data_IF_064603920830
#
_entry.id   IF_064603920830
#
_cell.length_a   1.000
_cell.length_b   1.000
_cell.length_c   1.000
_cell.angle_alpha   90.00
_cell.angle_beta   90.00
_cell.angle_gamma   90.00
#
_symmetry.space_group_name_H-M   'P 1'
#
loop_
_entity.id
_entity.type
_entity.pdbx_description
1 polymer ?
#
# COMPACT_ATOMS: atom_id res chain seq x y z
N UNK A 1 -14.63 28.88 -1.19
CA UNK A 1 -16.19 27.70 -1.36
C UNK A 1 -16.05 27.30 0.29
N UNK A 2 -16.85 27.08 0.75
CA UNK A 2 -17.48 26.79 2.05
C UNK A 2 -17.97 25.18 1.64
N UNK A 3 -17.41 24.25 2.38
CA UNK A 3 -17.12 22.53 2.64
C UNK A 3 -18.79 22.36 2.31
N UNK A 4 -19.55 21.44 1.65
CA UNK A 4 -20.74 21.47 2.36
C UNK A 4 -21.00 20.86 3.26
N UNK A 5 -21.73 21.36 3.80
CA UNK A 5 -22.91 20.51 5.02
C UNK A 5 -23.57 19.50 4.82
N UNK A 6 -22.81 18.24 5.53
CA UNK A 6 -23.06 17.01 5.01
C UNK A 6 -24.24 16.18 5.85
N UNK A 7 -25.01 17.03 6.01
CA UNK A 7 -26.46 15.79 6.88
C UNK A 7 -27.05 14.55 5.70
N UNK A 8 -26.66 14.83 4.44
CA UNK A 8 -27.25 14.53 3.19
C UNK A 8 -26.83 13.05 2.26
N UNK A 9 -25.05 13.08 3.27
CA UNK A 9 -24.48 12.21 2.67
C UNK A 9 -24.19 10.86 2.91
N UNK A 10 -25.13 10.52 3.72
CA UNK A 10 -24.64 9.32 4.10
C UNK A 10 -25.64 7.85 3.14
N UNK A 11 -26.83 8.47 2.36
CA UNK A 11 -27.22 7.49 1.25
C UNK A 11 -26.50 7.20 0.18
N UNK A 12 -24.95 8.18 -0.06
CA UNK A 12 -24.52 7.81 -1.27
C UNK A 12 -23.59 6.85 -1.50
N UNK A 13 -22.73 6.88 -0.29
CA UNK A 13 -21.68 5.75 -0.35
C UNK A 13 -22.55 4.63 -0.34
N UNK A 14 -23.38 4.49 0.84
CA UNK A 14 -23.94 2.75 1.01
C UNK A 14 -24.71 2.36 -0.72
N UNK A 15 -25.24 2.99 -0.95
CA UNK A 15 -25.53 3.26 -2.76
C UNK A 15 -24.61 3.10 -3.14
N UNK A 16 -23.99 3.21 -3.41
CA UNK A 16 -22.45 2.93 -3.82
C UNK A 16 -22.27 1.78 -3.96
N UNK A 17 -21.90 1.16 -2.60
CA UNK A 17 -21.28 0.05 -2.05
C UNK A 17 -22.46 -1.02 -2.70
N UNK A 18 -23.15 -0.86 -3.30
CA UNK A 18 -24.46 -2.07 -3.84
C UNK A 18 -24.04 -2.07 -5.31
N UNK A 19 -24.18 -0.96 -5.80
CA UNK A 19 -23.98 -1.02 -7.08
C UNK A 19 -22.52 -1.50 -7.78
N UNK A 20 -21.67 -0.91 -6.88
CA UNK A 20 -20.28 -1.79 -6.67
C UNK A 20 -20.11 -3.32 -6.18
N UNK A 21 -20.83 -3.86 -5.81
CA UNK A 21 -21.25 -5.41 -5.47
C UNK A 21 -21.10 -5.74 -7.16
N UNK A 22 -21.49 -5.39 -8.44
CA UNK A 22 -22.02 -6.45 -9.59
C UNK A 22 -20.57 -6.24 -9.71
N UNK A 23 -19.15 -5.84 -9.67
CA UNK A 23 -18.20 -5.92 -9.62
C UNK A 23 -17.53 -6.96 -9.31
N UNK A 24 -18.15 -7.62 -8.70
CA UNK A 24 -16.91 -8.38 -7.28
C UNK A 24 -16.50 -10.23 -7.72
N UNK A 25 -17.44 -10.31 -8.75
CA UNK A 25 -17.22 -11.80 -9.45
C UNK A 25 -15.71 -11.95 -9.86
N UNK A 26 -15.10 -12.74 -9.71
CA UNK A 26 -13.93 -12.54 -10.32
C UNK A 26 -13.99 -14.14 -11.18
N UNK A 27 -12.95 -13.78 -12.09
CA UNK A 27 -12.78 -14.55 -13.62
C UNK A 27 -11.70 -15.32 -13.40
N UNK A 28 -11.42 -16.87 -13.13
CA UNK A 28 -10.39 -18.18 -12.94
C UNK A 28 -9.68 -17.76 -13.94
N UNK A 29 -9.58 -17.58 -15.17
CA UNK A 29 -9.01 -17.40 -16.71
C UNK A 29 -8.32 -16.23 -16.44
N UNK A 30 -9.03 -15.03 -16.22
CA UNK A 30 -7.86 -13.68 -16.32
C UNK A 30 -7.50 -13.90 -15.03
N UNK A 31 -7.56 -14.07 -14.05
CA UNK A 31 -6.70 -14.33 -12.61
C UNK A 31 -5.50 -15.14 -12.69
N UNK A 32 -5.59 -16.73 -13.80
CA UNK A 32 -4.51 -17.04 -14.31
C UNK A 32 -3.60 -16.45 -14.90
N UNK A 33 -4.06 -15.92 -16.17
CA UNK A 33 -3.32 -14.70 -17.04
C UNK A 33 -3.08 -13.64 -16.35
N UNK A 34 -3.39 -13.09 -15.50
CA UNK A 34 -2.50 -11.75 -14.62
C UNK A 34 -1.56 -12.59 -14.06
N UNK A 35 -1.98 -13.49 -13.40
CA UNK A 35 -0.46 -13.84 -12.24
C UNK A 35 0.65 -14.46 -13.33
N UNK A 36 0.10 -15.24 -14.27
CA UNK A 36 1.51 -15.51 -15.54
C UNK A 36 1.93 -14.36 -15.73
N UNK A 37 1.51 -13.60 -16.75
CA UNK A 37 2.00 -11.97 -17.12
C UNK A 37 2.57 -11.17 -16.21
N UNK A 38 2.44 -11.63 -14.71
CA UNK A 38 3.17 -11.25 -13.63
C UNK A 38 4.59 -11.71 -13.14
N UNK A 39 4.00 -13.30 -12.65
CA UNK A 39 5.78 -13.98 -12.12
C UNK A 39 6.59 -14.34 -13.41
N UNK A 40 6.22 -14.83 -14.75
CA UNK A 40 6.76 -15.06 -15.54
C UNK A 40 7.95 -13.97 -15.98
N UNK A 41 7.45 -12.77 -16.18
CA UNK A 41 8.43 -11.74 -16.16
C UNK A 41 9.51 -11.14 -15.34
N UNK A 42 8.95 -11.50 -14.19
CA UNK A 42 9.65 -11.37 -12.65
C UNK A 42 11.03 -11.76 -13.03
N UNK A 43 10.59 -13.41 -13.36
CA UNK A 43 11.95 -14.86 -12.99
C UNK A 43 12.23 -14.12 -13.94
N UNK A 44 11.93 -13.60 -15.16
CA UNK A 44 12.62 -13.52 -16.68
C UNK A 44 14.08 -12.59 -16.37
N UNK A 45 13.20 -11.21 -15.75
CA UNK A 45 14.45 -10.11 -14.95
C UNK A 45 14.83 -10.48 -14.47
N UNK A 46 14.76 -11.03 -13.28
CA UNK A 46 15.74 -11.67 -12.51
C UNK A 46 16.45 -12.28 -13.02
N UNK A 47 16.43 -13.18 -13.40
CA UNK A 47 17.54 -14.31 -14.43
C UNK A 47 18.48 -13.26 -15.51
N UNK A 48 17.79 -12.33 -16.11
CA UNK A 48 18.51 -11.58 -16.77
C UNK A 48 19.50 -10.42 -16.38
N UNK A 49 19.24 -9.86 -14.66
CA UNK A 49 19.69 -8.91 -13.65
C UNK A 49 21.15 -10.01 -13.67
N UNK A 50 21.04 -10.78 -12.99
CA UNK A 50 21.88 -11.90 -12.23
C UNK A 50 22.92 -12.42 -13.80
N UNK A 51 22.26 -12.75 -14.65
CA UNK A 51 23.40 -13.19 -15.76
C UNK A 51 23.97 -11.98 -16.10
N UNK A 52 23.50 -10.26 -16.27
CA UNK A 52 24.38 -9.67 -16.52
C UNK A 52 25.16 -9.04 -15.67
N UNK A 53 24.83 -9.06 -14.59
CA UNK A 53 25.96 -9.00 -13.17
C UNK A 53 27.10 -9.86 -13.53
N UNK A 54 26.47 -11.43 -13.38
CA UNK A 54 27.80 -12.46 -13.84
C UNK A 54 28.84 -12.02 -15.20
N UNK A 55 27.89 -11.58 -15.83
CA UNK A 55 29.11 -11.24 -16.84
C UNK A 55 29.90 -9.62 -16.88
N UNK A 56 29.74 -8.77 -15.57
CA UNK A 56 30.52 -7.94 -14.94
C UNK A 56 30.06 -6.68 -15.73
N UNK A 57 28.64 -6.53 -15.65
CA UNK A 57 27.87 -5.31 -16.40
C UNK A 57 26.55 -4.89 -15.34
N UNK A 58 27.71 -4.86 -13.39
CA UNK A 58 26.59 -4.51 -12.64
C UNK A 58 25.54 -3.45 -13.03
N UNK A 59 25.97 -2.07 -13.92
CA UNK A 59 25.43 -0.98 -13.93
C UNK A 59 24.19 -1.47 -14.97
N UNK A 60 24.04 -2.59 -15.65
CA UNK A 60 22.98 -2.80 -16.73
C UNK A 60 22.12 -3.84 -15.70
N UNK A 61 22.25 -4.78 -14.86
CA UNK A 61 21.92 -5.16 -13.74
C UNK A 61 20.86 -4.11 -12.98
N UNK A 62 21.76 -3.40 -12.53
CA UNK A 62 20.65 -2.46 -11.82
C UNK A 62 19.79 -1.60 -13.10
N UNK A 63 19.86 -1.10 -14.58
CA UNK A 63 19.12 -1.03 -15.04
C UNK A 63 17.41 -1.83 -14.87
N UNK A 64 17.77 -3.53 -15.53
CA UNK A 64 17.00 -4.35 -15.15
C UNK A 64 16.22 -4.19 -14.00
N UNK A 65 16.65 -3.97 -12.74
CA UNK A 65 16.31 -3.67 -11.06
C UNK A 65 14.95 -3.42 -11.49
N UNK A 66 14.51 -1.98 -11.96
CA UNK A 66 13.19 -0.94 -12.28
C UNK A 66 12.35 -1.52 -13.01
N UNK A 67 12.53 -2.49 -14.11
CA UNK A 67 11.04 -3.27 -14.65
C UNK A 67 10.46 -4.32 -13.75
N UNK A 68 11.69 -5.44 -13.20
CA UNK A 68 11.74 -6.08 -11.83
C UNK A 68 11.10 -5.78 -11.65
N UNK A 69 11.40 -4.75 -10.46
CA UNK A 69 10.66 -4.09 -9.18
C UNK A 69 9.11 -4.04 -9.22
N UNK A 70 8.94 -3.05 -10.63
CA UNK A 70 7.39 -3.30 -11.31
C UNK A 70 6.91 -4.25 -11.17
N UNK A 71 7.29 -5.12 -11.54
CA UNK A 71 6.60 -6.75 -11.75
C UNK A 71 6.48 -7.44 -10.24
N UNK A 72 7.79 -7.08 -9.03
CA UNK A 72 7.14 -7.61 -7.56
C UNK A 72 6.41 -6.62 -6.75
N UNK A 73 6.18 -4.99 -7.33
CA UNK A 73 4.89 -4.63 -7.15
C UNK A 73 3.45 -5.17 -7.03
N UNK A 74 3.65 -5.33 -8.51
CA UNK A 74 2.27 -5.71 -9.18
C UNK A 74 1.83 -7.31 -8.82
N UNK A 75 2.88 -7.86 -8.27
CA UNK A 75 2.60 -9.54 -7.64
C UNK A 75 2.24 -9.38 -6.23
N UNK A 76 2.61 -8.47 -5.25
CA UNK A 76 2.29 -7.94 -3.93
C UNK A 76 0.89 -7.41 -4.29
N UNK A 77 0.51 -6.61 -5.55
CA UNK A 77 -0.81 -6.11 -5.69
C UNK A 77 -1.60 -7.16 -5.88
N UNK A 78 -1.43 -8.50 -6.30
CA UNK A 78 -2.43 -9.98 -6.66
C UNK A 78 -2.55 -10.57 -5.36
N UNK A 79 -1.09 -10.20 -4.18
CA UNK A 79 -1.29 -10.87 -3.06
C UNK A 79 -2.20 -10.23 -2.07
N UNK A 80 -2.53 -8.73 -2.21
CA UNK A 80 -3.64 -7.78 -1.53
C UNK A 80 -4.90 -8.57 -2.31
N UNK A 81 -5.09 -8.56 -3.46
CA UNK A 81 -6.75 -9.15 -3.61
C UNK A 81 -6.84 -10.26 -3.14
N UNK A 82 -5.90 -11.23 -3.10
CA UNK A 82 -5.80 -12.46 -2.63
C UNK A 82 -6.23 -12.47 -1.21
N UNK A 83 -5.92 -11.67 -0.49
CA UNK A 83 -5.81 -11.24 1.13
C UNK A 83 -7.61 -10.73 1.23
N UNK A 84 -8.60 -9.88 0.10
CA UNK A 84 -9.40 -9.44 0.32
C UNK A 84 -9.90 -10.87 0.00
N UNK A 85 -9.46 -11.77 -0.67
CA UNK A 85 -10.41 -13.14 -1.10
C UNK A 85 -11.20 -12.63 -2.58
N UNK A 86 -10.85 -12.13 -3.24
CA UNK A 86 -11.32 -11.63 -4.36
C UNK A 86 -10.88 -12.07 -5.60
N UNK A 87 -9.01 -12.60 -5.62
CA UNK A 87 -8.30 -12.79 -6.87
C UNK A 87 -9.07 -13.70 -7.70
N UNK A 88 -9.42 -15.01 -6.79
CA UNK A 88 -9.82 -16.20 -7.33
C UNK A 88 -11.41 -15.95 -6.59
N UNK A 89 -12.39 -17.18 -6.64
CA UNK A 89 -13.35 -17.71 -6.41
C UNK A 89 -13.25 -18.38 -5.37
N UNK A 90 -12.31 -19.10 -5.33
CA UNK A 90 -12.10 -19.72 -4.58
C UNK A 90 -11.20 -19.47 -2.96
N UNK A 91 -11.79 -19.13 -1.82
CA UNK A 91 -10.90 -18.67 -0.48
C UNK A 91 -9.31 -19.50 -0.23
N UNK A 92 -9.58 -20.70 -0.31
CA UNK A 92 -8.21 -21.60 -0.33
C UNK A 92 -7.37 -21.28 -1.62
N UNK A 93 -7.45 -21.47 -2.83
CA UNK A 93 -6.51 -20.79 -3.55
C UNK A 93 -6.14 -19.30 -3.45
N UNK A 94 -7.02 -18.16 -2.82
CA UNK A 94 -6.33 -16.76 -2.75
C UNK A 94 -5.25 -17.12 -1.82
N UNK A 95 -6.07 -17.88 -0.49
CA UNK A 95 -4.77 -17.90 0.55
C UNK A 95 -3.63 -18.57 -0.01
N UNK A 96 -3.58 -19.39 -0.78
CA UNK A 96 -2.53 -20.59 -0.88
C UNK A 96 -1.48 -19.31 -1.98
N UNK A 97 -2.30 -18.94 -2.87
CA UNK A 97 -1.05 -18.18 -3.61
C UNK A 97 -0.76 -17.00 -3.27
N UNK A 98 -1.49 -16.36 -2.05
CA UNK A 98 -1.05 -15.07 -1.06
C UNK A 98 0.01 -15.47 -0.36
N UNK A 99 -0.08 -17.18 0.51
CA UNK A 99 1.24 -17.36 0.94
C UNK A 99 2.54 -17.19 0.04
N UNK A 100 2.37 -17.82 -1.02
CA UNK A 100 3.82 -17.84 -1.68
C UNK A 100 3.94 -16.74 -2.08
N UNK A 101 3.12 -15.94 -2.50
CA UNK A 101 3.63 -14.50 -2.86
C UNK A 101 4.20 -13.51 -1.83
N UNK A 102 3.80 -14.15 -0.64
CA UNK A 102 3.92 -13.18 0.43
C UNK A 102 5.71 -13.59 1.39
N UNK A 103 6.14 -14.57 0.25
CA UNK A 103 7.68 -15.14 0.78
C UNK A 103 8.39 -13.88 -0.25
N UNK A 104 7.87 -14.09 -1.25
CA UNK A 104 7.89 -13.08 -2.66
C UNK A 104 8.90 -11.73 -2.24
N UNK A 105 7.72 -11.01 -1.76
CA UNK A 105 7.03 -10.09 -1.62
C UNK A 105 7.77 -9.73 -0.29
N UNK A 106 8.41 -10.63 0.90
CA UNK A 106 8.91 -10.54 1.97
C UNK A 106 7.75 -9.80 2.82
N UNK A 107 6.61 -10.15 2.77
CA UNK A 107 5.31 -9.85 3.23
C UNK A 107 3.97 -11.59 4.14
N UNK A 108 4.76 -11.12 5.62
CA UNK A 108 4.01 -12.64 6.30
C UNK A 108 1.73 -12.45 5.76
N UNK A 109 1.70 -13.08 4.75
CA UNK A 109 0.21 -12.91 4.36
C UNK A 109 -0.75 -13.17 5.63
N UNK A 110 -1.38 -14.00 6.53
CA UNK A 110 -2.03 -14.06 7.24
C UNK A 110 -2.38 -12.80 8.35
N UNK A 111 -1.07 -12.66 8.68
CA UNK A 111 -0.55 -11.45 9.39
C UNK A 111 -1.34 -9.94 8.76
N UNK A 112 -0.41 -9.90 7.30
CA UNK A 112 -0.36 -9.08 6.51
C UNK A 112 -2.04 -8.49 6.30
N UNK A 113 -2.73 -9.80 6.07
CA UNK A 113 -4.28 -9.68 5.83
C UNK A 113 -5.15 -9.10 6.97
N UNK A 114 -4.42 -9.63 8.41
CA UNK A 114 -5.60 -9.58 9.40
C UNK A 114 -5.30 -7.61 9.53
N UNK A 115 -3.77 -6.87 8.95
CA UNK A 115 -3.81 -5.67 9.56
C UNK A 115 -4.42 -4.73 8.86
N UNK A 116 -3.81 -5.21 7.56
CA UNK A 116 -4.75 -4.56 6.56
C UNK A 116 -6.99 -4.79 6.45
N UNK A 117 -7.19 -5.70 6.82
CA UNK A 117 -8.85 -5.38 7.40
C UNK A 117 -8.92 -4.69 8.45
N UNK A 118 -7.92 -4.33 9.25
CA UNK A 118 -7.98 -3.83 10.49
C UNK A 118 -8.11 -2.07 9.79
N UNK A 119 -6.72 -1.78 8.88
CA UNK A 119 -6.78 -0.48 8.20
C UNK A 119 -7.98 0.23 7.59
N UNK A 120 -8.08 -1.11 6.62
CA UNK A 120 -9.86 -1.33 5.73
C UNK A 120 -11.13 -0.57 6.70
N UNK A 121 -11.00 -1.12 8.36
CA UNK A 121 -11.77 -0.33 8.88
C UNK A 121 -12.04 0.34 10.23
N UNK A 122 -10.78 1.32 10.02
CA UNK A 122 -10.42 1.68 10.91
C UNK A 122 -9.85 3.05 10.65
N UNK A 123 -9.98 3.11 8.72
CA UNK A 123 -8.93 4.29 7.64
C UNK A 123 -9.77 5.52 8.23
N UNK A 124 -9.44 6.75 8.61
CA UNK A 124 -9.85 7.94 8.32
C UNK A 124 -10.69 8.35 10.06
N UNK A 125 -10.15 7.40 10.74
CA UNK A 125 -10.62 7.54 11.94
C UNK A 125 -9.01 8.65 12.63
N UNK A 126 -9.49 9.29 13.61
CA UNK A 126 -8.58 9.59 14.31
C UNK A 126 -8.20 8.97 15.73
N UNK A 127 -9.41 8.10 16.17
CA UNK A 127 -9.00 7.60 17.45
C UNK A 127 -8.70 6.48 17.55
N UNK A 128 -8.91 5.88 16.24
CA UNK A 128 -8.52 3.97 15.96
C UNK A 128 -7.71 4.07 15.13
N UNK A 129 -6.81 5.09 14.94
CA UNK A 129 -5.25 4.88 13.75
C UNK A 129 -4.40 4.16 14.21
N UNK A 130 -3.37 3.60 13.49
CA UNK A 130 -2.16 3.32 13.59
C UNK A 130 -2.30 1.86 12.66
N UNK A 131 -2.65 1.03 13.11
CA UNK A 131 -2.42 -0.49 12.24
C UNK A 131 -2.38 -0.18 10.71
N UNK A 132 -1.70 -0.28 9.70
CA UNK A 132 -1.91 -0.59 8.80
C UNK A 132 -1.73 1.23 7.96
N UNK A 133 -1.42 2.03 8.88
CA UNK A 133 -1.38 3.89 8.56
C UNK A 133 -0.31 4.11 8.71
N UNK A 134 -0.23 4.97 8.23
CA UNK A 134 1.39 6.15 8.10
C UNK A 134 0.74 6.65 9.82
N UNK A 135 2.00 6.81 10.52
CA UNK A 135 1.82 7.65 11.70
C UNK A 135 1.21 9.36 11.47
N UNK A 136 -0.46 9.47 11.56
CA UNK A 136 -0.46 10.93 11.56
C UNK A 136 -0.69 11.62 12.50
N UNK A 137 -0.16 12.92 13.54
CA UNK A 137 -0.93 13.20 14.50
C UNK A 137 -1.52 14.83 14.20
N UNK A 138 -2.35 14.71 15.34
CA UNK A 138 -2.77 16.10 15.01
C UNK A 138 -2.50 17.39 15.31
N UNK A 139 -2.43 18.68 14.69
CA UNK A 139 -1.54 19.51 15.19
C UNK A 139 -1.31 19.97 16.88
N UNK A 140 -2.48 19.42 17.21
CA UNK A 140 -2.80 19.43 18.99
C UNK A 140 -2.12 18.44 19.45
N UNK A 141 -1.37 17.42 19.12
CA UNK A 141 -1.11 16.34 19.75
C UNK A 141 0.82 16.42 19.37
N UNK A 142 0.53 16.87 18.12
CA UNK A 142 2.25 17.50 17.33
C UNK A 142 2.61 18.58 19.07
N UNK A 143 1.77 19.54 19.33
CA UNK A 143 2.06 20.93 20.20
C UNK A 143 1.92 20.48 21.55
N UNK A 144 1.62 19.11 22.24
CA UNK A 144 1.91 18.83 23.22
C UNK A 144 2.74 17.97 23.36
N UNK A 145 3.62 17.31 22.46
CA UNK A 145 4.84 16.78 22.28
C UNK A 145 6.09 17.87 22.72
N UNK A 146 6.75 17.19 23.48
CA UNK A 146 8.59 17.47 23.93
C UNK A 146 9.10 17.73 22.87
N UNK A 147 9.99 18.51 23.15
CA UNK A 147 11.10 18.40 22.07
C UNK A 147 12.18 17.51 20.64
N UNK A 148 12.21 16.16 21.79
CA UNK A 148 12.43 15.13 21.23
C UNK A 148 11.62 14.37 20.40
N UNK A 149 10.20 14.66 21.33
CA UNK A 149 8.86 14.17 20.67
C UNK A 149 8.71 14.49 19.01
N UNK A 150 8.66 16.26 18.79
CA UNK A 150 8.79 16.63 17.75
C UNK A 150 9.61 16.21 16.99
N UNK A 151 11.08 15.70 17.44
CA UNK A 151 12.34 15.78 16.37
C UNK A 151 11.98 14.56 15.84
N UNK A 152 11.82 13.71 16.81
CA UNK A 152 11.60 11.77 16.31
C UNK A 152 10.00 11.64 15.07
N UNK A 153 9.23 12.43 15.35
CA UNK A 153 8.12 12.89 14.30
C UNK A 153 8.59 13.32 13.00
N UNK A 154 9.58 14.58 13.27
CA UNK A 154 9.93 15.01 12.04
C UNK A 154 10.87 14.27 11.24
N UNK A 155 11.70 13.71 11.98
CA UNK A 155 12.50 12.18 11.31
C UNK A 155 11.79 11.26 10.67
N UNK A 156 10.70 10.82 11.32
CA UNK A 156 9.75 9.86 10.84
C UNK A 156 9.12 10.31 9.58
N UNK A 157 8.80 11.45 9.18
CA UNK A 157 8.10 12.21 8.16
C UNK A 157 8.97 12.72 7.14
N UNK A 158 10.25 12.39 7.43
CA UNK A 158 11.21 13.12 6.10
C UNK A 158 11.27 11.99 5.17
N UNK A 159 11.19 12.64 3.67
CA UNK A 159 10.93 11.88 2.85
C UNK A 159 11.79 11.06 2.71
N UNK A 160 13.47 11.35 2.88
CA UNK A 160 14.76 10.18 2.88
C UNK A 160 14.26 8.87 3.77
N UNK A 161 13.86 9.34 4.99
CA UNK A 161 13.28 8.24 5.66
C UNK A 161 12.31 7.78 5.48
N UNK A 162 11.68 8.19 5.30
CA UNK A 162 10.21 7.56 4.84
C UNK A 162 10.02 6.53 3.33
N UNK A 163 10.81 7.08 2.52
CA UNK A 163 10.52 6.68 1.25
C UNK A 163 12.50 5.72 0.92
N UNK A 164 12.92 6.15 1.77
CA UNK A 164 14.52 5.25 1.49
C UNK A 164 14.40 4.47 2.58
N UNK A 165 14.96 4.59 3.53
CA UNK A 165 14.95 3.62 5.12
C UNK A 165 13.41 3.17 5.24
N UNK A 166 12.98 3.54 5.06
CA UNK A 166 11.17 3.21 6.05
C UNK A 166 10.96 2.02 5.04
N UNK A 167 10.76 1.68 3.61
CA UNK A 167 10.76 0.31 3.07
C UNK A 167 11.53 -0.51 3.69
N UNK A 168 12.89 -0.46 3.66
CA UNK A 168 13.52 -1.33 4.15
C UNK A 168 13.43 -1.91 5.62
N UNK A 169 13.27 -1.21 6.29
CA UNK A 169 12.64 -1.00 7.82
C UNK A 169 11.82 -2.20 7.73
N UNK A 170 10.76 -1.70 7.04
CA UNK A 170 9.11 -2.62 7.42
C UNK A 170 9.48 -3.73 6.56
N UNK A 171 9.78 -4.05 5.61
CA UNK A 171 9.98 -5.31 4.83
C UNK A 171 11.25 -6.28 5.04
N UNK A 172 12.28 -5.70 5.42
CA UNK A 172 13.56 -6.40 6.26
C UNK A 172 13.34 -6.96 7.24
N UNK A 173 12.98 -5.85 8.13
CA UNK A 173 13.38 -5.59 9.94
C UNK A 173 11.81 -6.45 10.32
N UNK A 174 10.72 -5.21 10.45
CA UNK A 174 9.50 -5.04 11.02
C UNK A 174 8.69 -6.09 10.62
N UNK A 175 8.15 -6.65 9.74
CA UNK A 175 7.58 -7.71 9.21
C UNK A 175 8.12 -8.90 9.59
N UNK A 176 9.39 -9.06 10.29
CA UNK A 176 10.11 -10.27 10.90
C UNK A 176 9.22 -10.96 12.19
N UNK A 177 8.45 -9.85 12.97
CA UNK A 177 7.55 -10.33 13.63
C UNK A 177 6.21 -9.45 13.66
N UNK A 178 5.31 -9.79 14.14
CA UNK A 178 3.68 -9.77 14.14
C UNK A 178 3.14 -8.45 15.03
N UNK A 179 4.11 -7.36 15.11
CA UNK A 179 3.98 -6.52 15.00
C UNK A 179 2.40 -5.73 15.45
N UNK A 180 2.07 -4.86 16.48
CA UNK A 180 0.14 -4.50 16.80
C UNK A 180 -0.59 -5.96 17.20
N UNK A 181 0.21 -7.24 16.57
CA UNK A 181 -0.60 -8.27 17.11
C UNK A 181 -0.17 -9.46 17.82
N UNK A 182 1.05 -9.69 18.37
CA UNK A 182 1.93 -10.31 19.42
C UNK A 182 1.62 -10.78 19.87
N UNK A 183 0.20 -10.28 21.17
CA UNK A 183 -0.40 -10.81 22.18
C UNK A 183 -1.86 -11.07 21.32
N UNK A 184 -2.34 -11.43 20.42
CA UNK A 184 -3.42 -11.47 19.94
C UNK A 184 -3.84 -13.22 19.17
N UNK A 185 -2.59 -14.35 19.66
CA UNK A 185 -2.53 -15.60 19.85
C UNK A 185 -1.62 -15.69 19.14
N UNK A 186 -1.68 -17.12 18.42
CA UNK A 186 -0.20 -17.90 18.07
C UNK A 186 -1.05 -17.59 16.73
N UNK A 187 -1.74 -17.59 16.07
CA UNK A 187 -2.02 -17.56 14.52
C UNK A 187 -1.23 -16.53 13.69
N UNK A 188 -0.86 -15.31 14.12
CA UNK A 188 0.11 -14.32 13.44
C UNK A 188 1.24 -14.58 14.10
N UNK A 189 1.80 -15.23 14.50
CA UNK A 189 3.42 -15.80 15.20
C UNK A 189 3.82 -16.79 14.22
N UNK A 190 2.50 -17.85 13.90
CA UNK A 190 3.39 -18.91 12.85
C UNK A 190 3.05 -18.54 11.59
N UNK A 191 1.62 -17.36 11.05
CA UNK A 191 1.92 -17.34 9.80
C UNK A 191 3.64 -16.03 9.77
N UNK A 192 3.56 -15.44 10.87
CA UNK A 192 5.10 -14.70 10.28
C UNK A 192 6.66 -15.25 10.09
N UNK A 193 6.62 -16.77 11.41
CA UNK A 193 7.69 -17.45 11.10
C UNK A 193 7.38 -18.45 10.50
N UNK A 194 6.49 -18.78 10.03
CA UNK A 194 6.17 -20.07 8.68
C UNK A 194 6.89 -18.81 7.49
N UNK A 195 6.27 -17.63 7.32
CA UNK A 195 6.89 -16.63 6.47
C UNK A 195 8.68 -16.91 6.26
N UNK A 196 8.91 -16.34 7.67
CA UNK A 196 10.64 -15.88 7.96
C UNK A 196 11.07 -17.28 7.75
N UNK A 197 11.26 -18.59 7.74
CA UNK A 197 11.46 -20.11 7.55
C UNK A 197 11.78 -20.36 5.98
N UNK A 198 10.45 -20.04 5.20
CA UNK A 198 10.66 -19.94 3.86
C UNK A 198 11.33 -19.18 3.37
N UNK A 199 11.23 -17.64 3.87
CA UNK A 199 12.49 -16.58 3.09
C UNK A 199 13.74 -17.16 3.39
N UNK A 200 14.46 -17.87 4.88
CA UNK A 200 15.68 -17.97 4.66
C UNK A 200 16.01 -19.51 3.98
N UNK A 201 14.80 -20.35 3.94
CA UNK A 201 14.97 -21.22 2.55
C UNK A 201 15.59 -20.62 1.01
N UNK A 202 14.70 -20.08 1.01
CA UNK A 202 14.88 -19.27 -0.51
C UNK A 202 16.34 -18.56 -0.34
N UNK A 203 16.22 -17.45 0.28
CA UNK A 203 17.92 -16.81 0.27
C UNK A 203 18.89 -17.59 0.55
N UNK A 204 18.87 -18.72 1.21
CA UNK A 204 19.85 -19.61 1.42
C UNK A 204 20.17 -20.48 0.49
N UNK A 205 19.09 -21.04 -0.43
CA UNK A 205 19.57 -21.58 -1.46
C UNK A 205 19.85 -20.84 -2.62
N UNK A 206 19.27 -19.40 -3.06
CA UNK A 206 19.65 -18.28 -3.96
C UNK A 206 21.28 -17.84 -3.68
N UNK A 207 21.84 -17.72 -2.82
CA UNK A 207 22.83 -17.54 -1.89
C UNK A 207 23.70 -18.34 -2.20
N UNK A 208 23.75 -19.87 -2.08
CA UNK A 208 24.53 -21.06 -2.38
C UNK A 208 24.70 -21.26 -3.84
N UNK A 209 23.53 -21.02 -4.54
CA UNK A 209 23.36 -21.07 -6.32
C UNK A 209 24.23 -19.86 -6.72
N UNK A 210 24.14 -18.28 -6.50
CA UNK A 210 24.60 -17.56 -7.32
C UNK A 210 25.64 -16.78 -6.75
N UNK A 211 26.26 -17.26 -5.12
CA UNK A 211 26.63 -16.59 -4.48
C UNK A 211 26.50 -14.98 -3.51
N UNK A 212 26.61 -14.74 -2.57
CA UNK A 212 26.20 -13.65 -1.35
C UNK A 212 25.87 -12.88 -2.52
N UNK A 213 27.61 -12.08 -2.71
CA UNK A 213 27.48 -10.55 -3.38
C UNK A 213 26.54 -10.44 -4.86
N UNK A 214 26.10 -11.50 -5.72
CA UNK A 214 25.44 -11.39 -6.68
C UNK A 214 23.77 -11.16 -5.65
N UNK A 215 23.40 -12.42 -4.65
CA UNK A 215 21.76 -12.42 -4.10
C UNK A 215 21.84 -10.45 -3.85
N UNK A 216 22.78 -9.99 -3.26
CA UNK A 216 22.58 -9.10 -2.04
C UNK A 216 22.80 -7.61 -3.76
N UNK A 217 23.41 -7.59 -4.59
CA UNK A 217 23.76 -6.88 -5.49
C UNK A 217 22.38 -6.70 -6.60
N UNK A 218 21.92 -8.18 -6.97
CA UNK A 218 20.70 -8.07 -7.89
C UNK A 218 19.12 -7.91 -7.09
N UNK A 219 19.08 -9.02 -6.33
CA UNK A 219 18.01 -9.10 -5.34
C UNK A 219 17.32 -7.84 -4.54
N UNK A 220 18.62 -7.63 -3.91
CA UNK A 220 18.28 -6.31 -2.57
C UNK A 220 17.34 -4.87 -4.12
N UNK A 221 18.51 -4.45 -4.48
CA UNK A 221 17.77 -3.13 -5.73
C UNK A 221 16.23 -3.85 -5.91
N UNK A 222 16.24 -4.87 -6.34
CA UNK A 222 14.75 -4.96 -6.95
C UNK A 222 13.79 -4.72 -5.64
N UNK A 223 13.85 -5.42 -4.58
CA UNK A 223 13.24 -5.75 -3.70
C UNK A 223 13.03 -3.99 -2.81
N UNK A 224 13.98 -3.55 -2.78
CA UNK A 224 13.81 -2.13 -2.19
C UNK A 224 13.09 -1.14 -3.25
N UNK A 225 13.61 -1.64 -4.23
CA UNK A 225 12.76 -0.28 -5.44
C UNK A 225 10.76 -0.56 -5.09
N UNK A 226 10.81 -1.98 -5.30
CA UNK A 226 9.22 -2.22 -5.23
C UNK A 226 8.75 -1.96 -3.70
N UNK A 227 9.21 -1.93 -2.87
CA UNK A 227 9.07 -1.68 -1.70
C UNK A 227 8.88 -0.27 -1.63
N UNK A 228 9.47 0.78 -1.73
CA UNK A 228 9.83 2.19 -2.05
C UNK A 228 8.63 2.52 -2.96
N UNK A 229 8.38 2.10 -4.23
CA UNK A 229 7.26 2.17 -4.45
C UNK A 229 5.75 1.80 -4.14
N UNK A 230 5.75 0.71 -3.26
CA UNK A 230 4.45 0.31 -2.67
C UNK A 230 4.23 1.47 -1.85
N UNK A 231 5.47 1.57 -0.64
CA UNK A 231 5.15 2.76 0.11
C UNK A 231 4.66 4.09 -0.42
N UNK A 232 5.16 4.30 -1.00
CA UNK A 232 5.18 5.81 -2.09
C UNK A 232 3.22 5.92 -2.13
N UNK A 233 2.71 4.35 -2.96
CA UNK A 233 1.26 4.37 -3.67
C UNK A 233 0.65 4.52 -2.17
N UNK A 234 0.62 3.56 -1.48
CA UNK A 234 0.06 3.01 -0.17
C UNK A 234 -0.13 5.20 0.40
N UNK A 235 1.04 5.49 0.82
CA UNK A 235 0.84 7.28 0.98
C UNK A 235 0.26 7.81 0.98
N UNK A 236 0.34 8.23 -0.56
CA UNK A 236 -0.14 9.51 -1.51
C UNK A 236 -1.69 9.08 -1.55
N UNK A 237 -2.47 7.74 -1.56
CA UNK A 237 -3.45 7.22 -1.00
C UNK A 237 -4.28 7.33 -0.39
N UNK A 238 -3.78 7.74 1.20
CA UNK A 238 -4.40 8.48 2.35
C UNK A 238 -4.09 9.62 3.06
N UNK A 239 -2.75 10.09 2.40
CA UNK A 239 -1.98 11.71 2.60
C UNK A 239 -2.14 12.03 1.53
N UNK A 240 -3.24 13.12 1.28
CA UNK A 240 -3.98 13.66 0.45
C UNK A 240 -4.37 15.24 0.63
N UNK A 241 -4.39 16.31 0.25
CA UNK A 241 -5.48 17.59 0.44
C UNK A 241 -6.82 17.22 0.75
N UNK A 242 -7.43 16.85 0.14
CA UNK A 242 -9.25 16.37 0.45
C UNK A 242 -9.16 14.94 1.25
N UNK A 243 -8.17 14.56 1.76
CA UNK A 243 -8.98 13.12 2.82
C UNK A 243 -9.54 13.71 3.71
N UNK A 244 -10.02 12.94 4.47
CA UNK A 244 -11.44 13.28 5.59
C UNK A 244 -10.97 11.98 6.74
N UNK A 245 -10.70 12.59 8.21
CA UNK A 245 -10.24 12.36 9.08
C UNK A 245 -11.41 12.35 10.47
N UNK A 246 -11.92 11.81 10.75
CA UNK A 246 -13.06 11.97 11.82
C UNK A 246 -12.84 11.48 13.39
N UNK A 247 -13.30 11.76 14.38
CA UNK A 247 -13.31 11.36 15.37
C UNK A 247 -14.44 10.25 15.88
N UNK A 248 -14.46 9.25 16.50
CA UNK A 248 -15.74 8.03 16.92
C UNK A 248 -17.22 8.14 16.63
N UNK A 249 -17.43 9.52 17.10
CA UNK A 249 -18.72 10.26 17.31
C UNK A 249 -19.35 10.85 15.61
N UNK A 250 -18.80 11.09 14.95
CA UNK A 250 -18.80 12.08 13.40
C UNK A 250 -18.26 11.00 12.30
N UNK A 251 -17.58 9.50 12.20
CA UNK A 251 -16.74 8.86 11.81
C UNK A 251 -18.26 7.88 11.27
N UNK A 252 -17.88 7.87 9.53
CA UNK A 252 -18.88 6.75 8.93
C UNK A 252 -17.73 5.82 8.08
N UNK A 253 -18.03 4.53 8.46
CA UNK A 253 -16.98 4.07 7.52
C UNK A 253 -16.70 3.55 5.95
N UNK A 254 -18.35 3.97 5.59
CA UNK A 254 -18.44 3.95 3.58
C UNK A 254 -17.92 5.81 3.30
N UNK A 255 -18.22 7.31 4.71
CA UNK A 255 -17.77 8.15 3.92
C UNK A 255 -16.40 8.15 4.16
N UNK A 256 -15.32 7.45 4.53
CA UNK A 256 -14.30 7.72 5.20
C UNK A 256 -13.40 6.66 4.19
N UNK A 257 -14.20 5.66 3.71
CA UNK A 257 -13.55 4.77 2.28
C UNK A 257 -13.64 5.89 1.20
N UNK A 258 -14.67 6.11 1.27
CA UNK A 258 -14.95 6.73 -0.18
C UNK A 258 -13.70 8.10 -0.35
N UNK A 259 -13.90 8.84 0.27
CA UNK A 259 -13.28 10.70 0.35
C UNK A 259 -12.20 10.51 1.29
N UNK A 260 -11.81 9.34 2.27
CA UNK A 260 -10.42 9.39 2.67
C UNK A 260 -9.32 8.96 2.33
N UNK A 261 -9.71 8.13 0.66
CA UNK A 261 -9.15 7.81 -0.06
C UNK A 261 -9.09 8.57 -1.24
N UNK A 262 -7.50 8.32 -2.10
CA UNK A 262 -7.78 9.00 -3.40
C UNK A 262 -7.82 8.25 -4.63
N UNK A 263 -8.49 8.98 -5.40
CA UNK A 263 -8.00 8.07 -6.88
C UNK A 263 -6.62 8.95 -7.59
N UNK A 264 -5.93 8.06 -7.08
CA UNK A 264 -4.23 7.97 -7.68
C UNK A 264 -3.95 7.99 -9.63
N UNK A 265 -4.82 9.02 -10.23
CA UNK A 265 -3.80 8.86 -11.95
C UNK A 265 -2.99 9.08 -12.20
N UNK A 266 -2.58 7.31 -12.71
CA UNK A 266 -1.14 6.64 -13.26
C UNK A 266 -1.34 7.22 -14.57
N UNK A 267 -0.23 7.28 -15.50
CA UNK A 267 0.21 7.04 -17.10
C UNK A 267 -0.12 5.29 -17.13
N UNK A 268 -0.53 5.08 -18.28
CA UNK A 268 -0.96 3.69 -18.33
C UNK A 268 -0.05 2.59 -18.59
N UNK A 269 1.43 2.90 -18.40
CA UNK A 269 2.58 1.76 -17.91
C UNK A 269 2.44 2.06 -16.76
N UNK A 270 1.99 3.05 -15.65
CA UNK A 270 2.62 2.84 -14.12
C UNK A 270 1.18 2.27 -13.88
N UNK A 271 0.07 2.95 -14.32
CA UNK A 271 -1.47 1.92 -13.89
C UNK A 271 -1.21 0.30 -13.89
N UNK A 272 -0.62 0.02 -15.04
CA UNK A 272 -0.47 -1.54 -14.89
C UNK A 272 0.51 -2.27 -13.90
N UNK A 273 1.30 -1.07 -13.79
CA UNK A 273 2.70 -2.16 -13.05
C UNK A 273 1.75 -1.86 -11.55
N UNK A 274 1.06 -1.19 -11.11
CA UNK A 274 0.56 -0.94 -10.09
C UNK A 274 -1.41 -1.37 -9.83
N UNK A 275 -1.11 -2.68 -11.20
CA UNK A 275 -2.36 -3.32 -10.68
C UNK A 275 -4.02 -2.45 -10.53
N UNK A 276 -3.54 -1.21 -11.33
CA UNK A 276 -5.18 -0.59 -10.76
C UNK A 276 -5.27 0.20 -9.67
N UNK A 277 -4.57 -0.46 -8.63
CA UNK A 277 -4.69 0.29 -7.18
C UNK A 277 -5.37 1.63 -6.69
N UNK A 278 -4.60 2.33 -7.63
CA UNK A 278 -4.62 4.07 -7.72
C UNK A 278 -6.27 4.36 -8.02
N UNK A 279 -6.91 3.17 -8.57
CA UNK A 279 -8.40 3.63 -7.85
C UNK A 279 -8.85 3.25 -6.81
N UNK A 280 -7.95 4.19 -5.29
CA UNK A 280 -8.07 2.90 -4.80
C UNK A 280 -9.68 3.49 -3.69
N UNK A 281 -10.25 4.43 -3.84
CA UNK A 281 -11.17 5.29 -3.53
C UNK A 281 -12.50 4.10 -3.39
N UNK A 282 -12.56 3.59 -4.79
CA UNK A 282 -13.60 2.05 -5.17
C UNK A 282 -13.14 1.21 -4.32
N UNK A 283 -11.82 0.87 -4.32
CA UNK A 283 -11.07 -0.49 -3.66
C UNK A 283 -11.75 -0.21 -1.97
N UNK A 284 -11.68 0.97 -1.22
CA UNK A 284 -11.95 0.52 -0.24
C UNK A 284 -13.24 1.15 0.06
N UNK A 285 -14.28 1.66 -0.76
CA UNK A 285 -15.43 1.45 -0.62
C UNK A 285 -16.27 -0.09 -0.93
N UNK A 286 -15.53 -0.42 -1.82
CA UNK A 286 -15.60 -2.13 -1.87
C UNK A 286 -14.23 -2.72 -2.31
N UNK A 287 -13.60 -3.58 -1.47
CA UNK A 287 -12.58 -4.15 -1.43
C UNK A 287 -12.99 -5.53 -2.44
N UNK A 288 -13.97 -5.75 -2.20
CA UNK A 288 -14.49 -7.28 -3.09
C UNK A 288 -14.01 -7.15 -4.28
N UNK A 289 -14.18 -5.82 -5.40
CA UNK A 289 -13.47 -5.89 -6.37
C UNK A 289 -12.35 -6.50 -6.93
N UNK A 290 -12.11 -7.24 -7.45
CA UNK A 290 -10.29 -7.33 -8.17
C UNK A 290 -10.07 -6.82 -9.10
N UNK A 291 -9.12 -6.31 -8.91
CA UNK A 291 -7.87 -5.07 -9.81
C UNK A 291 -8.29 -4.93 -10.89
N UNK A 292 -8.77 -5.89 -11.62
CA UNK A 292 -8.57 -5.86 -13.19
C UNK A 292 -9.98 -5.26 -13.38
N UNK A 293 -11.18 -4.89 -12.38
CA UNK A 293 -12.41 -4.85 -13.08
C UNK A 293 -12.40 -3.24 -12.36
N UNK A 294 -11.57 -2.84 -11.71
CA UNK A 294 -11.91 -1.82 -10.94
C UNK A 294 -11.84 -0.41 -12.32
N UNK A 295 -11.25 -0.59 -13.53
CA UNK A 295 -11.22 0.01 -14.46
C UNK A 295 -12.49 0.34 -15.22
N UNK A 296 -13.51 -0.74 -15.34
CA UNK A 296 -14.90 -0.72 -15.67
C UNK A 296 -15.59 0.39 -14.97
N UNK A 297 -15.57 0.13 -13.26
CA UNK A 297 -16.45 0.82 -12.47
C UNK A 297 -16.35 2.53 -12.85
N UNK A 298 -14.96 2.85 -13.44
CA UNK A 298 -14.71 4.13 -13.90
C UNK A 298 -15.51 4.24 -14.81
N UNK A 299 -15.50 3.96 -16.11
CA UNK A 299 -15.92 3.43 -17.23
C UNK A 299 -17.62 3.58 -17.22
N UNK A 300 -18.15 2.64 -16.45
CA UNK A 300 -19.99 3.05 -15.86
C UNK A 300 -20.22 4.10 -15.34
N UNK A 301 -19.37 3.97 -13.95
CA UNK A 301 -19.47 5.95 -13.29
C UNK A 301 -18.71 6.21 -13.24
N UNK A 302 -18.23 7.48 -14.25
CA UNK A 302 -17.27 8.65 -14.02
C UNK A 302 -17.34 9.61 -13.71
N UNK A 303 -18.51 9.88 -12.44
CA UNK A 303 -18.54 10.78 -11.58
C UNK A 303 -17.74 10.46 -10.33
N UNK A 304 -17.42 8.56 -9.91
CA UNK A 304 -16.37 8.75 -9.61
C UNK A 304 -14.70 8.70 -9.54
N UNK A 305 -14.34 9.52 -10.80
CA UNK A 305 -13.49 9.74 -11.52
C UNK A 305 -12.74 10.69 -10.41
N UNK A 306 -13.67 11.86 -10.48
CA UNK A 306 -13.30 13.23 -9.73
C UNK A 306 -12.99 12.93 -8.27
N UNK A 307 -13.64 12.06 -7.39
CA UNK A 307 -13.07 12.05 -5.78
C UNK A 307 -12.03 11.36 -5.69
N UNK A 308 -11.40 12.85 -4.56
CA UNK A 308 -10.15 12.46 -4.03
C UNK A 308 -9.25 12.12 -5.23
N UNK A 309 -8.83 13.34 -6.25
CA UNK A 309 -8.45 13.08 -7.72
C UNK A 309 -6.77 13.81 -7.61
N UNK A 310 -5.93 12.67 -7.67
CA UNK A 310 -4.81 13.42 -7.55
C UNK A 310 -3.75 13.05 -8.72
N UNK A 311 -2.99 13.36 -9.71
CA UNK A 311 -2.12 12.96 -10.66
C UNK A 311 -0.93 12.88 -10.18
N UNK A 312 0.26 11.63 -10.78
CA UNK A 312 1.77 11.52 -10.51
C UNK A 312 2.33 13.22 -9.91
N UNK A 313 1.96 14.12 -10.82
CA UNK A 313 2.75 15.18 -10.38
C UNK A 313 2.24 15.63 -9.34
N UNK A 314 0.99 16.56 -8.93
CA UNK A 314 0.47 16.36 -7.81
C UNK A 314 0.88 15.91 -6.30
N UNK A 315 1.01 14.37 -6.85
CA UNK A 315 1.28 13.71 -5.51
C UNK A 315 2.29 14.06 -4.60
N UNK A 316 3.53 14.54 -5.67
CA UNK A 316 4.90 14.96 -4.62
C UNK A 316 4.58 16.26 -3.62
N UNK A 317 3.61 16.80 -3.63
CA UNK A 317 3.05 18.04 -2.70
C UNK A 317 2.36 17.63 -1.58
N UNK A 318 1.91 16.26 -2.02
CA UNK A 318 1.48 15.34 -0.55
C UNK A 318 2.53 15.06 0.22
N UNK A 319 3.86 15.18 -0.33
CA UNK A 319 4.75 14.46 0.95
C UNK A 319 4.62 15.62 1.82
N UNK A 320 4.40 17.20 1.83
CA UNK A 320 4.64 17.82 2.99
C UNK A 320 3.23 18.14 4.03
N UNK A 321 2.26 17.42 3.35
CA UNK A 321 1.41 17.36 4.37
C UNK A 321 1.29 16.03 5.37
N UNK A 322 1.62 16.27 6.64
CA UNK A 322 2.49 15.83 7.48
C UNK A 322 1.61 15.99 9.14
N UNK A 323 0.77 16.72 9.12
CA UNK A 323 -0.35 16.86 10.40
C UNK A 323 -1.37 17.15 9.86
N UNK A 324 -2.18 16.83 10.98
CA UNK A 324 -4.00 16.75 11.07
C UNK A 324 -4.20 18.07 11.51
N UNK A 325 -4.72 19.30 11.04
CA UNK A 325 -5.43 19.94 11.44
C UNK A 325 -6.77 19.70 11.75
N UNK A 326 -7.25 19.52 12.73
CA UNK A 326 -8.91 19.27 13.60
C UNK A 326 -9.53 20.56 13.16
N UNK A 327 -9.69 21.47 13.34
CA UNK A 327 -10.21 23.07 13.13
C UNK A 327 -10.66 23.05 11.57
N UNK A 328 -9.34 22.82 11.06
CA UNK A 328 -9.74 23.15 8.97
C UNK A 328 -10.04 21.80 8.88
N UNK A 329 -9.75 20.78 9.15
CA UNK A 329 -9.94 19.31 8.56
C UNK A 329 -9.39 18.90 7.61
N UNK A 330 -8.33 18.96 7.53
CA UNK A 330 -7.15 19.20 6.27
C UNK A 330 -5.65 18.70 6.64
N UNK A 331 -5.03 18.14 5.98
CA UNK A 331 -4.05 18.10 6.37
C UNK A 331 -2.56 19.55 5.98
N UNK A 332 -2.10 19.65 6.61
CA UNK A 332 -1.04 20.85 7.04
C UNK A 332 0.27 20.67 6.98
N UNK A 333 1.35 21.28 6.09
CA UNK A 333 2.56 21.07 6.55
C UNK A 333 3.29 22.03 7.86
N UNK A 334 4.43 21.53 8.68
CA UNK A 334 5.38 22.36 9.57
C UNK A 334 5.57 24.07 9.05
N UNK A 335 5.34 24.32 7.62
CA UNK A 335 5.71 25.54 7.03
C UNK A 335 4.11 26.44 8.15
N UNK A 336 3.11 25.87 7.23
CA UNK A 336 1.88 26.24 7.56
C UNK A 336 1.89 26.88 9.26
N UNK A 337 2.00 25.48 9.90
CA UNK A 337 1.75 25.38 11.54
C UNK A 337 2.45 26.84 11.73
N UNK A 338 3.58 27.18 11.73
CA UNK A 338 5.15 27.68 12.18
C UNK A 338 4.36 29.02 12.04
N UNK A 339 3.80 29.40 10.62
CA UNK A 339 3.28 30.90 10.52
C UNK A 339 2.42 31.60 10.92
N UNK A 340 1.60 30.07 12.01
CA UNK A 340 0.53 30.84 13.02
C UNK A 340 0.77 31.11 14.17
N UNK A 341 1.85 30.70 14.30
CA UNK A 341 2.52 30.83 16.21
C UNK A 341 3.32 32.25 15.91
N UNK A 342 3.42 33.17 14.69
CA UNK A 342 3.66 34.75 14.91
C UNK A 342 2.58 34.70 14.05
#
# INVERSE_FOLDING_TARGET
MQPPTRSDDVPDARRWKRILGNYSTPSRPRSLAELAITALPLVMLWTAAWFTFSLGYAWASLLIAFPAAGFLLRLFMIQHDCGHGTFFAGRLANDWVGRVIGVLTLTPYDYWRRTHAIHHATTGNIDRRGIGDVDTLTVREYRALPWWGRLKYRLYRHPLIMFGLGPAYLFLLQQRIPVGLMRNGWQPWASTMATNLAIAVVVAALTWFIGIKAFLLVHLPITLLAATAGVWLFYVQHQFEHTTWDRDESWNLHQAALYGSSHYELPALLRWFTANIGIHHVHHLSSRIPYYRLPHVLRDHPELRDVGHITLLASFRCVRLVLWDEAQRRLVSFREIRARDF
#
